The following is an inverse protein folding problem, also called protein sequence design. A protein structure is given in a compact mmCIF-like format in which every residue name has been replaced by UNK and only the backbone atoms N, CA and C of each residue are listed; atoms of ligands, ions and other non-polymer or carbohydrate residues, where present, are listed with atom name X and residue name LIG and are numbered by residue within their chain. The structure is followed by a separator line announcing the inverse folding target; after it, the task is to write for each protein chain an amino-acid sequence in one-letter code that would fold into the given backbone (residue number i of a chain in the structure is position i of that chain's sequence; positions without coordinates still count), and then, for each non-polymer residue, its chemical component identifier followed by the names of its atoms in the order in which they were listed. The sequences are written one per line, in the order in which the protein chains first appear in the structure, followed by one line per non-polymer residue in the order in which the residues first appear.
data_IF_354385623929
#
_entry.id   IF_354385623929
#
_cell.length_a   1.000
_cell.length_b   1.000
_cell.length_c   1.000
_cell.angle_alpha   90.00
_cell.angle_beta   90.00
_cell.angle_gamma   90.00
#
_symmetry.space_group_name_H-M   'P 1'
#
loop_
_entity.id
_entity.type
_entity.pdbx_description
1 polymer ?
#
# COMPACT_ATOMS: atom_id res chain seq x y z
N UNK A 1 34.89 5.59 16.05
CA UNK A 1 34.16 4.84 15.58
C UNK A 1 32.68 4.35 16.06
N UNK A 2 31.74 5.05 14.40
CA UNK A 2 30.50 5.54 14.82
C UNK A 2 29.50 4.80 14.37
N UNK A 3 28.55 4.26 14.91
CA UNK A 3 27.30 4.20 14.37
C UNK A 3 26.44 2.54 13.25
N UNK A 4 27.59 1.39 13.90
CA UNK A 4 27.09 0.28 13.25
C UNK A 4 26.37 -0.49 14.18
N UNK A 5 26.04 -0.06 15.47
CA UNK A 5 24.83 -1.09 16.20
C UNK A 5 23.14 -0.53 16.16
N UNK A 6 23.42 0.69 15.48
CA UNK A 6 21.97 1.33 15.62
C UNK A 6 20.99 1.04 14.79
N UNK A 7 21.67 0.39 13.37
CA UNK A 7 21.50 -0.23 12.31
C UNK A 7 20.72 -1.18 12.42
N UNK A 8 21.97 -2.42 13.04
CA UNK A 8 21.75 -3.69 13.54
C UNK A 8 20.39 -3.88 14.67
N UNK A 9 20.18 -3.00 15.57
CA UNK A 9 19.51 -3.09 16.34
C UNK A 9 17.93 -2.64 15.68
N UNK A 10 17.64 -1.29 14.59
CA UNK A 10 16.09 -1.10 14.35
C UNK A 10 16.23 -2.61 12.98
N UNK A 11 16.52 -3.38 12.38
CA UNK A 11 16.23 -4.53 11.56
C UNK A 11 16.01 -5.54 12.37
N UNK A 12 16.64 -5.97 13.62
CA UNK A 12 15.94 -6.92 14.33
C UNK A 12 15.27 -6.20 15.19
N UNK A 13 14.64 -5.47 16.02
CA UNK A 13 13.16 -5.29 16.15
C UNK A 13 12.74 -4.96 15.17
N UNK A 14 12.39 -4.50 13.81
CA UNK A 14 11.81 -4.62 12.91
C UNK A 14 11.11 -6.38 12.42
N UNK A 15 12.37 -7.17 12.03
CA UNK A 15 12.18 -8.46 11.75
C UNK A 15 11.18 -9.09 13.58
N UNK A 16 11.72 -8.61 14.22
CA UNK A 16 10.73 -9.21 15.74
C UNK A 16 8.96 -9.12 15.74
N UNK A 17 9.16 -7.55 14.98
CA UNK A 17 7.71 -7.07 15.12
C UNK A 17 7.25 -7.43 14.19
N UNK A 18 7.88 -7.74 12.60
CA UNK A 18 7.01 -8.64 11.65
C UNK A 18 6.92 -10.14 12.06
N UNK A 19 7.38 -10.85 12.91
CA UNK A 19 7.52 -12.35 13.02
C UNK A 19 6.53 -12.16 14.15
N UNK A 20 6.19 -11.84 15.22
CA UNK A 20 4.95 -11.68 15.67
C UNK A 20 3.70 -11.35 14.98
N UNK A 21 3.68 -10.05 13.96
CA UNK A 21 2.46 -10.12 13.66
C UNK A 21 2.21 -11.23 12.95
N UNK A 22 3.20 -12.26 12.05
CA UNK A 22 2.69 -13.01 11.50
C UNK A 22 2.04 -14.48 12.12
N UNK A 23 2.91 -14.31 13.34
CA UNK A 23 2.50 -15.57 14.65
C UNK A 23 0.51 -15.15 14.92
N UNK A 24 0.53 -14.10 14.81
CA UNK A 24 -0.69 -13.13 15.45
C UNK A 24 -2.02 -13.72 14.09
N UNK A 25 -1.27 -13.08 13.06
CA UNK A 25 -2.39 -13.14 11.87
C UNK A 25 -2.51 -14.94 11.32
N UNK A 26 -1.54 -15.69 11.66
CA UNK A 26 -1.25 -17.10 11.72
C UNK A 26 -2.67 -18.29 12.06
N UNK A 27 -2.56 -17.15 13.52
CA UNK A 27 -3.74 -18.07 15.07
C UNK A 27 -4.50 -17.43 14.21
N UNK A 28 -5.08 -16.41 13.59
CA UNK A 28 -6.48 -15.95 13.22
C UNK A 28 -7.05 -16.67 12.19
N UNK A 29 -6.36 -17.02 11.52
CA UNK A 29 -6.22 -17.55 10.04
C UNK A 29 -6.67 -19.38 10.34
N UNK A 30 -5.96 -19.67 11.19
CA UNK A 30 -6.66 -21.33 11.78
C UNK A 30 -7.78 -21.44 12.40
N UNK A 31 -7.97 -20.26 12.94
CA UNK A 31 -9.35 -20.14 14.25
C UNK A 31 -10.61 -19.97 12.43
N UNK A 32 -9.97 -19.29 11.71
CA UNK A 32 -11.32 -18.90 10.86
C UNK A 32 -11.71 -19.82 9.86
N UNK A 33 -10.84 -20.72 9.23
CA UNK A 33 -10.69 -21.82 9.15
C UNK A 33 -11.54 -23.25 9.43
N UNK A 34 -11.05 -23.45 10.86
CA UNK A 34 -11.54 -24.03 12.01
C UNK A 34 -13.32 -24.01 12.28
N UNK A 35 -13.11 -22.47 12.22
CA UNK A 35 -14.97 -21.86 11.96
C UNK A 35 -15.91 -22.59 10.76
N UNK A 36 -15.16 -22.49 9.63
CA UNK A 36 -15.82 -22.64 8.32
C UNK A 36 -15.95 -24.38 8.01
N UNK A 37 -14.64 -25.05 8.89
CA UNK A 37 -14.93 -26.87 8.27
C UNK A 37 -16.00 -27.06 9.35
N UNK A 38 -16.36 -26.26 10.79
CA UNK A 38 -17.65 -26.31 11.22
C UNK A 38 -18.95 -26.28 10.77
N UNK A 39 -18.74 -24.86 10.25
CA UNK A 39 -20.12 -24.39 9.65
C UNK A 39 -20.08 -25.78 8.66
N UNK A 40 -19.36 -25.93 7.72
CA UNK A 40 -19.66 -27.21 6.53
C UNK A 40 -20.12 -28.35 7.11
N UNK A 41 -19.37 -28.60 8.17
CA UNK A 41 -19.85 -30.40 8.99
C UNK A 41 -21.53 -30.23 9.33
N UNK A 42 -22.05 -28.89 10.23
CA UNK A 42 -22.77 -28.90 10.81
C UNK A 42 -24.70 -28.19 10.01
N UNK A 43 -24.03 -27.62 8.35
CA UNK A 43 -25.21 -27.08 7.45
C UNK A 43 -25.83 -28.01 7.20
N UNK A 44 -27.31 -28.23 7.76
CA UNK A 44 -28.07 -28.59 6.69
C UNK A 44 -28.13 -27.30 5.69
N UNK A 45 -28.18 -27.84 4.30
CA UNK A 45 -28.08 -27.24 2.95
C UNK A 45 -28.92 -25.75 2.35
N UNK A 46 -30.00 -25.92 3.40
CA UNK A 46 -31.29 -25.11 3.25
C UNK A 46 -31.36 -24.16 3.95
N UNK A 47 -31.15 -23.38 5.22
CA UNK A 47 -31.09 -22.64 6.15
C UNK A 47 -29.97 -22.01 6.45
N UNK A 48 -29.00 -21.80 6.06
CA UNK A 48 -27.93 -21.40 6.42
C UNK A 48 -26.91 -21.21 5.04
N UNK A 49 -27.42 -20.79 3.48
CA UNK A 49 -26.29 -20.83 2.62
C UNK A 49 -26.03 -19.84 2.45
N UNK A 50 -26.15 -18.55 3.10
CA UNK A 50 -25.53 -17.02 3.37
C UNK A 50 -24.34 -17.19 4.05
N UNK A 51 -24.78 -18.31 5.07
CA UNK A 51 -23.48 -18.06 6.50
C UNK A 51 -22.12 -18.45 5.58
N UNK A 52 -22.59 -19.53 5.20
CA UNK A 52 -21.85 -20.54 4.27
C UNK A 52 -20.68 -19.82 3.48
N UNK A 53 -21.48 -19.23 2.55
CA UNK A 53 -21.27 -18.09 1.54
C UNK A 53 -20.11 -17.54 1.77
N UNK A 54 -20.76 -16.32 3.14
CA UNK A 54 -19.50 -15.45 3.71
C UNK A 54 -18.89 -15.83 4.05
N UNK A 55 -18.50 -16.96 5.07
CA UNK A 55 -17.32 -17.55 5.47
C UNK A 55 -16.22 -18.39 4.43
N UNK A 56 -16.91 -18.76 3.75
CA UNK A 56 -15.93 -19.30 2.30
C UNK A 56 -15.19 -18.01 1.99
N UNK A 57 -16.16 -16.88 1.61
CA UNK A 57 -15.49 -15.58 0.98
C UNK A 57 -14.64 -15.07 1.93
N UNK A 58 -14.68 -14.58 3.18
CA UNK A 58 -13.86 -14.10 4.48
C UNK A 58 -12.76 -15.06 3.96
N UNK A 59 -12.67 -16.65 4.08
CA UNK A 59 -11.38 -17.18 4.57
C UNK A 59 -10.52 -17.26 2.67
N UNK A 60 -11.22 -17.13 1.73
CA UNK A 60 -10.65 -17.36 0.36
C UNK A 60 -9.65 -15.85 -0.23
N UNK A 61 -11.07 -14.93 0.65
CA UNK A 61 -9.89 -13.35 0.15
C UNK A 61 -8.69 -13.07 1.16
N UNK A 62 -8.61 -14.06 2.71
CA UNK A 62 -7.64 -13.94 3.52
C UNK A 62 -6.74 -14.61 2.79
N UNK A 63 -6.52 -15.50 2.40
CA UNK A 63 -5.62 -16.20 1.41
C UNK A 63 -4.85 -15.86 0.50
N UNK A 64 -5.57 -15.06 -0.52
CA UNK A 64 -5.18 -14.42 -1.55
C UNK A 64 -4.78 -12.89 -0.70
N UNK A 65 -4.57 -12.60 0.38
CA UNK A 65 -4.05 -11.25 0.70
C UNK A 65 -2.43 -11.54 1.64
N UNK A 66 -2.54 -12.68 1.89
CA UNK A 66 -1.32 -13.25 2.64
C UNK A 66 -0.39 -12.99 1.48
N UNK A 67 -0.39 -13.15 0.68
CA UNK A 67 0.31 -13.73 -0.96
C UNK A 67 0.83 -12.52 -1.43
N UNK A 68 0.05 -11.77 -1.43
CA UNK A 68 0.06 -10.52 -2.46
C UNK A 68 0.92 -9.08 -1.15
N UNK A 69 0.52 -9.67 0.16
CA UNK A 69 1.00 -8.62 1.74
C UNK A 69 2.69 -9.06 1.37
N UNK A 70 2.64 -10.43 1.45
CA UNK A 70 4.28 -11.11 1.38
C UNK A 70 5.16 -10.37 0.43
N UNK A 71 4.35 -10.75 -1.32
CA UNK A 71 4.89 -10.52 -2.29
C UNK A 71 5.90 -8.67 -2.39
N UNK A 72 4.71 -8.23 -1.13
CA UNK A 72 5.36 -6.96 -1.18
C UNK A 72 6.52 -6.39 -0.25
N UNK A 73 6.61 -7.26 0.74
CA UNK A 73 7.77 -6.79 2.03
C UNK A 73 8.51 -7.09 1.40
N UNK A 74 8.83 -7.70 0.18
CA UNK A 74 10.00 -7.66 -0.27
C UNK A 74 10.93 -6.84 -1.49
N UNK A 75 9.99 -6.18 -1.72
CA UNK A 75 10.25 -5.13 -2.40
C UNK A 75 11.40 -3.78 -1.38
N UNK A 76 12.15 -3.62 -0.58
CA UNK A 76 13.21 -3.43 0.00
C UNK A 76 13.18 -2.18 -0.09
N UNK A 77 12.58 -0.89 -0.34
CA UNK A 77 12.58 0.71 -0.46
C UNK A 77 10.94 1.00 -0.11
N UNK A 78 11.23 1.83 0.99
CA UNK A 78 10.13 2.48 1.67
C UNK A 78 9.21 3.76 1.18
N UNK A 79 8.71 3.75 0.09
CA UNK A 79 8.28 4.77 -0.72
C UNK A 79 6.83 5.21 0.26
N UNK A 80 6.65 6.35 -0.18
CA UNK A 80 5.21 6.62 0.38
C UNK A 80 3.79 6.29 -0.41
N UNK A 81 4.05 5.91 -1.51
CA UNK A 81 3.20 5.51 -2.99
C UNK A 81 2.84 4.10 -2.43
N UNK A 82 4.18 3.41 -1.81
CA UNK A 82 4.08 2.09 -1.68
C UNK A 82 3.07 2.05 -0.11
N UNK A 83 3.06 2.96 0.69
CA UNK A 83 2.13 2.46 1.91
C UNK A 83 0.90 2.81 1.65
N UNK A 84 0.45 3.50 0.63
CA UNK A 84 -1.02 4.10 -0.07
C UNK A 84 -1.29 2.80 -0.86
N UNK A 85 -0.50 2.19 -1.45
CA UNK A 85 -0.81 1.00 -2.04
C UNK A 85 -1.62 -0.03 -0.62
N UNK A 86 -0.32 -0.65 -0.09
CA UNK A 86 -1.32 -1.32 1.00
C UNK A 86 -2.63 -1.14 1.83
N UNK A 87 -2.72 0.38 2.50
CA UNK A 87 -3.60 0.78 2.79
C UNK A 87 -4.97 0.48 1.55
N UNK A 88 -4.82 0.58 0.63
CA UNK A 88 -5.64 0.98 -0.46
C UNK A 88 -6.36 -0.79 -0.62
N UNK A 89 -5.80 -1.71 -0.61
CA UNK A 89 -5.82 -3.19 -0.87
C UNK A 89 -6.11 -3.55 0.99
N UNK A 90 -6.10 -3.20 1.79
CA UNK A 90 -6.44 -3.70 3.24
C UNK A 90 -8.07 -2.87 3.23
N UNK A 91 -8.30 -1.84 2.51
CA UNK A 91 -9.81 -0.95 2.57
C UNK A 91 -10.53 -2.03 1.36
N UNK A 92 -10.14 -1.93 0.41
CA UNK A 92 -11.13 -2.72 -0.85
C UNK A 92 -11.14 -4.13 -0.69
N UNK A 93 -10.64 -5.05 0.41
CA UNK A 93 -10.73 -6.73 1.40
C UNK A 93 -11.84 -6.56 2.17
N UNK A 94 -11.16 -5.65 3.40
CA UNK A 94 -12.45 -5.15 4.03
C UNK A 94 -13.96 -4.58 3.36
N UNK A 95 -13.93 -3.99 2.42
CA UNK A 95 -15.14 -3.84 1.49
C UNK A 95 -15.90 -5.06 0.73
N UNK A 96 -15.00 -6.25 0.32
CA UNK A 96 -15.73 -7.40 -0.31
C UNK A 96 -16.26 -8.35 0.90
N UNK A 97 -15.03 -8.06 2.13
CA UNK A 97 -15.86 -8.95 3.23
C UNK A 97 -17.22 -8.50 3.91
N UNK A 98 -17.53 -7.20 4.12
CA UNK A 98 -18.41 -6.38 4.46
C UNK A 98 -20.11 -6.39 3.79
N UNK A 99 -20.86 -7.24 4.52
CA UNK A 99 -22.03 -7.66 3.71
C UNK A 99 -23.59 -7.14 4.75
N UNK A 100 -23.17 -6.83 5.84
CA UNK A 100 -24.44 -6.54 6.53
C UNK A 100 -24.75 -5.01 6.73
N UNK A 101 -23.75 -4.12 6.46
CA UNK A 101 -24.60 -2.45 6.69
C UNK A 101 -23.84 -1.85 5.55
N UNK A 102 -25.31 -1.35 4.75
CA UNK A 102 -25.09 -0.57 3.74
C UNK A 102 -24.43 0.94 3.75
N UNK A 103 -23.99 1.41 5.25
CA UNK A 103 -23.80 2.42 5.29
C UNK A 103 -22.53 2.40 5.56
N UNK A 104 -21.79 1.13 6.44
CA UNK A 104 -20.55 1.04 5.90
C UNK A 104 -19.88 0.49 5.29
N UNK A 105 -20.50 0.15 4.16
CA UNK A 105 -20.03 -0.13 2.76
C UNK A 105 -19.83 1.28 2.09
N UNK A 106 -21.32 2.55 2.45
CA UNK A 106 -20.82 3.75 1.52
C UNK A 106 -19.56 4.11 2.52
N UNK A 107 -19.39 4.34 3.51
CA UNK A 107 -18.34 5.15 4.24
C UNK A 107 -17.10 4.47 3.61
N UNK A 108 -16.87 3.00 3.70
CA UNK A 108 -15.24 2.38 3.19
C UNK A 108 -15.25 2.73 1.55
N UNK A 109 -16.35 3.14 0.41
CA UNK A 109 -16.08 3.61 -0.35
C UNK A 109 -15.61 4.69 -0.73
N UNK A 110 -15.82 5.94 -0.05
CA UNK A 110 -15.89 7.07 0.22
C UNK A 110 -14.19 7.02 0.61
N UNK A 111 -13.79 6.48 1.43
CA UNK A 111 -12.52 6.42 2.12
C UNK A 111 -11.34 6.00 1.27
N UNK A 112 -11.76 4.61 0.24
CA UNK A 112 -11.21 4.49 -0.65
C UNK A 112 -10.93 5.24 -2.22
N UNK A 113 -11.89 6.24 -2.52
CA UNK A 113 -12.21 6.97 -3.04
C UNK A 113 -11.24 8.35 -2.91
N UNK A 114 -11.41 8.61 -1.38
CA UNK A 114 -10.18 9.13 -0.93
C UNK A 114 -8.83 9.03 -0.66
N UNK A 115 -8.34 7.88 -0.65
CA UNK A 115 -6.85 7.16 -0.73
C UNK A 115 -6.54 7.77 -2.04
N UNK A 116 -7.58 7.20 -2.93
CA UNK A 116 -7.32 6.98 -5.02
C UNK A 116 -6.97 9.15 -5.19
N UNK A 117 -7.71 9.76 -4.87
CA UNK A 117 -7.75 10.94 -4.77
C UNK A 117 -6.49 11.95 -4.29
N UNK A 118 -5.81 11.28 -3.62
CA UNK A 118 -4.64 11.63 -2.81
C UNK A 118 -3.52 11.03 -3.13
N UNK A 119 -4.01 10.09 -4.13
CA UNK A 119 -2.43 9.61 -4.83
C UNK A 119 -2.74 10.12 -6.12
N UNK A 120 -3.49 10.19 -7.07
CA UNK A 120 -4.00 11.26 -8.27
C UNK A 120 -3.58 12.42 -7.75
N UNK A 121 -3.73 13.19 -6.53
CA UNK A 121 -2.96 14.49 -6.58
C UNK A 121 -1.50 14.71 -6.07
N UNK A 122 -1.03 13.51 -5.30
CA UNK A 122 0.44 13.13 -5.03
C UNK A 122 1.38 13.08 -6.25
N UNK A 123 0.73 11.97 -6.98
CA UNK A 123 0.95 11.72 -8.25
C UNK A 123 1.02 12.78 -9.57
N UNK A 124 0.43 14.26 -9.38
CA UNK A 124 0.22 15.16 -10.42
C UNK A 124 0.91 16.45 -9.44
N UNK A 125 1.12 16.29 -7.93
CA UNK A 125 2.29 17.53 -7.50
C UNK A 125 3.51 17.25 -7.74
N UNK A 126 3.83 16.08 -7.52
CA UNK A 126 5.48 15.22 -8.08
C UNK A 126 5.96 15.39 -9.99
N UNK A 127 4.52 15.81 -10.65
CA UNK A 127 5.13 15.82 -11.86
C UNK A 127 5.40 17.21 -12.05
N UNK A 128 4.58 18.10 -11.48
CA UNK A 128 4.83 19.75 -11.19
C UNK A 128 6.14 20.24 -11.05
N UNK A 129 6.96 19.40 -9.90
CA UNK A 129 7.64 19.56 -9.19
C UNK A 129 9.29 19.70 -10.61
N UNK A 130 9.28 18.08 -11.14
CA UNK A 130 10.24 17.81 -11.65
C UNK A 130 9.81 18.77 -13.12
N UNK A 131 8.95 19.24 -13.80
CA UNK A 131 8.86 20.52 -14.50
C UNK A 131 9.64 21.92 -14.36
N UNK A 132 9.83 21.93 -13.17
CA UNK A 132 9.85 23.32 -12.49
C UNK A 132 11.87 23.17 -12.21
N UNK A 133 12.31 22.45 -12.44
CA UNK A 133 13.86 22.05 -12.29
C UNK A 133 14.29 22.08 -13.60
N UNK A 134 13.64 21.42 -14.72
CA UNK A 134 13.99 21.68 -16.18
C UNK A 134 13.90 23.10 -16.73
N UNK A 135 13.35 23.68 -16.21
CA UNK A 135 13.02 25.37 -16.14
C UNK A 135 14.39 26.12 -15.89
N UNK A 136 14.60 25.52 -14.39
CA UNK A 136 15.65 26.02 -14.07
C UNK A 136 17.11 25.95 -15.00
N UNK A 137 17.51 24.36 -15.30
CA UNK A 137 18.61 24.15 -15.90
C UNK A 137 18.46 25.04 -17.34
N UNK A 138 17.09 24.87 -18.70
CA UNK A 138 17.47 25.46 -19.18
C UNK A 138 17.65 27.21 -19.41
N UNK A 139 16.60 27.42 -18.34
CA UNK A 139 17.46 29.21 -17.88
C UNK A 139 19.06 29.12 -17.77
N UNK A 140 19.41 28.45 -17.25
CA UNK A 140 21.15 28.66 -16.40
C UNK A 140 21.62 28.26 -18.25
N UNK A 141 21.54 27.19 -18.44
CA UNK A 141 21.98 27.02 -20.25
C UNK A 141 22.03 28.46 -20.64
N UNK A 142 20.59 28.97 -21.53
CA UNK A 142 20.38 29.62 -21.97
C UNK A 142 20.85 31.15 -21.52
N UNK A 143 21.50 31.42 -19.99
CA UNK A 143 22.49 32.72 -19.49
C UNK A 143 23.71 32.57 -19.88
N UNK A 144 24.14 30.98 -19.67
CA UNK A 144 25.62 31.17 -19.78
C UNK A 144 26.20 31.32 -21.45
N UNK A 145 25.16 30.49 -22.28
CA UNK A 145 25.42 30.85 -23.93
C UNK A 145 25.23 32.43 -24.00
N UNK A 146 24.47 32.83 -23.83
CA UNK A 146 24.47 34.61 -23.95
C UNK A 146 25.54 35.40 -23.68
N UNK A 147 26.09 35.08 -22.24
CA UNK A 147 26.94 35.21 -21.33
C UNK A 147 28.25 35.09 -22.87
N UNK A 148 28.53 33.60 -22.63
CA UNK A 148 29.71 33.26 -23.75
C UNK A 148 30.00 33.99 -24.94
N UNK A 149 29.02 34.39 -25.59
CA UNK A 149 28.60 34.79 -27.01
C UNK A 149 28.56 36.48 -26.84
N UNK A 150 27.95 36.98 -25.88
CA UNK A 150 28.54 38.67 -25.17
C UNK A 150 29.73 38.85 -25.50
N UNK A 151 30.94 38.50 -24.66
CA UNK A 151 31.96 38.16 -24.47
C UNK A 151 32.88 38.11 -25.86
N UNK A 152 32.33 37.67 -26.85
CA UNK A 152 33.18 36.87 -28.17
C UNK A 152 32.89 38.26 -28.91
N UNK A 153 31.91 39.00 -28.93
CA UNK A 153 31.41 40.14 -29.91
C UNK A 153 32.43 41.53 -29.34
N UNK A 154 32.72 41.47 -27.59
CA UNK A 154 33.08 42.72 -27.90
C UNK A 154 35.16 42.28 -27.35
N UNK A 155 35.01 41.52 -28.05
CA UNK A 155 37.05 40.87 -28.39
C UNK A 155 37.01 40.62 -29.49
N UNK A 156 35.86 41.02 -30.53
CA UNK A 156 36.28 40.96 -31.82
C UNK A 156 36.78 42.75 -32.07
#
# INVERSE_FOLDING_TARGET
MKNNHLEKSYNVVLGAGMLVLGIIMFGFFLKDVWQLAQLLWTANLTDNFYAITRLILETFLFFEFVVLTQEYFLKNHISLENFMYIGITAMLRNLLVYHDDTIGILIQSVAIGLMILVLIAYRWSRRHLADLEHQEERTEYIFAEEHAISKKIDND
#
